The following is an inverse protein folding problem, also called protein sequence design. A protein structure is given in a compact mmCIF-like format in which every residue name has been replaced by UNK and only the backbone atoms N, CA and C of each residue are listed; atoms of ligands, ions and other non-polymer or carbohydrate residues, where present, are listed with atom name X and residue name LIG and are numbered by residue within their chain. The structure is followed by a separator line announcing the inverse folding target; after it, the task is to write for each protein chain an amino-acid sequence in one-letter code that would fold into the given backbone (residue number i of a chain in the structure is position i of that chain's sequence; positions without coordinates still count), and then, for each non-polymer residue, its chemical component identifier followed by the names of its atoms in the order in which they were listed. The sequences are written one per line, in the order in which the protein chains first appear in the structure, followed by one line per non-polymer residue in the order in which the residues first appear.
data_IF_583839755567
#
_entry.id   IF_583839755567
#
_cell.length_a   1.000
_cell.length_b   1.000
_cell.length_c   1.000
_cell.angle_alpha   90.00
_cell.angle_beta   90.00
_cell.angle_gamma   90.00
#
_symmetry.space_group_name_H-M   'P 1'
#
loop_
_entity.id
_entity.type
_entity.pdbx_description
1 polymer ?
#
# COMPACT_ATOMS: atom_id res chain seq x y z
N UNK A 1 -44.04 -56.08 33.25
CA UNK A 1 -43.68 -55.04 34.03
C UNK A 1 -41.57 -54.99 33.52
N UNK A 2 -41.74 -53.48 31.99
CA UNK A 2 -41.04 -53.58 31.84
C UNK A 2 -39.90 -52.65 32.41
N UNK A 3 -38.97 -52.84 33.01
CA UNK A 3 -37.82 -52.34 33.36
C UNK A 3 -36.66 -51.77 32.48
N UNK A 4 -36.21 -52.56 31.91
CA UNK A 4 -35.24 -52.53 30.66
C UNK A 4 -35.18 -51.07 29.58
N UNK A 5 -36.75 -51.06 29.03
CA UNK A 5 -36.91 -49.11 28.40
C UNK A 5 -36.38 -48.07 28.98
N UNK A 6 -36.37 -48.26 30.36
CA UNK A 6 -36.18 -46.75 30.76
C UNK A 6 -34.82 -46.54 31.53
N UNK A 7 -34.35 -47.32 31.53
CA UNK A 7 -32.74 -47.51 31.61
C UNK A 7 -31.83 -46.76 29.91
N UNK A 8 -32.42 -47.10 28.99
CA UNK A 8 -31.90 -47.09 27.54
C UNK A 8 -32.23 -45.26 27.23
N UNK A 9 -33.13 -45.21 27.71
CA UNK A 9 -33.53 -43.79 26.99
C UNK A 9 -32.87 -42.40 28.03
N UNK A 10 -32.62 -42.79 29.48
CA UNK A 10 -31.83 -41.80 30.17
C UNK A 10 -30.75 -41.45 29.53
N UNK A 11 -29.24 -42.65 29.17
CA UNK A 11 -28.07 -42.71 28.68
C UNK A 11 -27.81 -42.35 27.12
N UNK A 12 -29.30 -42.12 26.79
CA UNK A 12 -29.54 -41.40 25.12
C UNK A 12 -29.22 -40.00 25.05
N UNK A 13 -30.45 -39.59 25.87
CA UNK A 13 -30.58 -38.15 26.68
C UNK A 13 -29.41 -37.55 27.07
N UNK A 14 -28.80 -38.11 27.61
CA UNK A 14 -27.27 -37.84 28.45
C UNK A 14 -26.05 -37.79 26.84
N UNK A 15 -26.42 -39.12 26.59
CA UNK A 15 -25.57 -39.24 25.30
C UNK A 15 -25.68 -37.86 23.78
N UNK A 16 -26.51 -37.41 24.20
CA UNK A 16 -27.12 -36.55 22.82
C UNK A 16 -26.69 -34.72 23.05
N UNK A 17 -27.08 -34.68 24.77
CA UNK A 17 -26.75 -33.51 25.44
C UNK A 17 -25.12 -33.14 24.61
N UNK A 18 -24.18 -34.32 25.24
CA UNK A 18 -22.83 -34.57 25.49
C UNK A 18 -22.66 -34.13 23.84
N UNK A 19 -23.01 -34.76 22.98
CA UNK A 19 -22.66 -34.36 21.65
C UNK A 19 -22.87 -33.41 21.14
N UNK A 20 -24.20 -32.58 21.70
CA UNK A 20 -24.39 -31.02 21.21
C UNK A 20 -23.45 -30.35 21.88
N UNK A 21 -23.06 -30.33 23.10
CA UNK A 21 -22.30 -29.08 23.66
C UNK A 21 -21.04 -29.48 22.97
N UNK A 22 -20.02 -31.03 22.73
CA UNK A 22 -19.07 -31.17 22.18
C UNK A 22 -19.12 -30.33 20.77
N UNK A 23 -20.26 -30.53 19.93
CA UNK A 23 -20.76 -30.49 18.57
C UNK A 23 -20.68 -28.68 19.15
N UNK A 24 -20.86 -27.75 19.70
CA UNK A 24 -20.86 -26.44 20.24
C UNK A 24 -19.45 -25.61 20.15
N UNK A 25 -18.61 -26.81 20.91
CA UNK A 25 -17.24 -26.35 21.61
C UNK A 25 -16.25 -26.38 20.14
N UNK A 26 -16.42 -27.41 19.40
CA UNK A 26 -15.65 -27.68 18.00
C UNK A 26 -16.00 -26.85 16.71
N UNK A 27 -17.78 -26.34 16.48
CA UNK A 27 -17.91 -25.49 15.80
C UNK A 27 -17.03 -23.79 16.13
N UNK A 28 -17.45 -23.38 17.76
CA UNK A 28 -17.06 -22.18 18.08
C UNK A 28 -14.87 -22.68 17.90
N UNK A 29 -13.67 -23.46 17.98
CA UNK A 29 -12.75 -23.84 17.47
C UNK A 29 -12.50 -23.89 16.46
N UNK A 30 -13.36 -24.75 15.20
CA UNK A 30 -13.45 -24.70 13.98
C UNK A 30 -13.57 -23.27 13.47
N UNK A 31 -13.99 -22.05 13.61
CA UNK A 31 -14.51 -20.63 13.34
C UNK A 31 -13.37 -19.72 13.90
N UNK A 32 -12.38 -20.33 15.00
CA UNK A 32 -11.67 -19.58 15.43
C UNK A 32 -10.54 -20.02 15.09
N UNK A 33 -10.00 -21.31 14.78
CA UNK A 33 -9.01 -21.96 13.74
C UNK A 33 -9.08 -21.37 12.39
N UNK A 34 -10.24 -21.73 11.99
CA UNK A 34 -10.15 -21.16 10.64
C UNK A 34 -10.32 -19.49 9.81
N UNK A 35 -10.13 -18.34 11.55
CA UNK A 35 -10.25 -16.76 11.25
C UNK A 35 -8.24 -16.94 11.46
N UNK A 36 -7.94 -17.80 12.49
CA UNK A 36 -6.33 -17.71 12.37
C UNK A 36 -5.54 -18.13 11.35
N UNK A 37 -5.96 -19.26 10.36
CA UNK A 37 -5.54 -19.66 9.46
C UNK A 37 -5.69 -18.75 8.34
N UNK A 38 -6.94 -18.11 8.04
CA UNK A 38 -7.22 -16.84 7.59
C UNK A 38 -6.13 -15.75 7.50
N UNK A 39 -5.47 -15.57 8.50
CA UNK A 39 -5.27 -14.11 8.83
C UNK A 39 -3.56 -14.71 8.52
N UNK A 40 -3.18 -15.48 9.11
CA UNK A 40 -1.99 -16.60 8.85
C UNK A 40 -1.60 -16.48 7.16
N UNK A 41 -2.40 -16.96 6.34
CA UNK A 41 -2.45 -16.71 5.09
C UNK A 41 -2.25 -15.58 4.24
N UNK A 42 -3.48 -14.54 4.52
CA UNK A 42 -3.04 -12.78 4.55
C UNK A 42 -1.52 -12.35 4.77
N UNK A 43 -0.79 -12.46 5.62
CA UNK A 43 0.36 -12.46 5.87
C UNK A 43 1.33 -12.71 4.89
N UNK A 44 1.20 -14.02 4.73
CA UNK A 44 1.47 -15.11 3.63
C UNK A 44 2.03 -14.45 2.54
N UNK A 45 0.70 -13.58 2.03
CA UNK A 45 0.39 -13.33 0.84
C UNK A 45 0.60 -12.21 0.48
N UNK A 46 1.22 -11.17 1.71
CA UNK A 46 1.41 -9.78 1.69
C UNK A 46 2.91 -9.46 0.24
N UNK A 47 2.32 -8.55 -0.67
CA UNK A 47 3.21 -8.35 -1.36
C UNK A 47 4.57 -7.55 -0.85
N UNK A 48 5.62 -7.97 -1.64
CA UNK A 48 6.71 -7.26 -1.17
C UNK A 48 7.28 -6.68 -2.62
N UNK A 49 7.60 -5.05 -2.39
CA UNK A 49 7.94 -4.35 -3.25
C UNK A 49 9.31 -4.01 -2.72
N UNK A 50 10.43 -3.75 -3.48
CA UNK A 50 11.96 -3.05 -3.11
C UNK A 50 11.53 -1.98 -4.03
N UNK A 51 12.27 -0.92 -3.88
CA UNK A 51 12.11 0.48 -4.46
C UNK A 51 13.87 1.04 -4.13
N UNK A 52 14.14 1.27 -5.15
CA UNK A 52 15.65 2.28 -5.25
C UNK A 52 15.61 3.64 -5.58
N UNK A 53 16.18 4.54 -5.96
CA UNK A 53 16.59 5.79 -7.11
C UNK A 53 17.55 5.57 -7.29
N UNK A 54 18.11 5.92 -9.00
CA UNK A 54 19.19 6.16 -9.41
C UNK A 54 18.93 6.98 -10.30
N UNK A 55 19.89 6.75 -11.53
CA UNK A 55 20.41 8.20 -12.58
C UNK A 55 21.18 9.38 -11.70
N UNK A 56 21.40 10.06 -13.18
CA UNK A 56 22.26 11.05 -12.88
C UNK A 56 21.72 12.02 -12.24
N UNK A 57 22.44 12.14 -11.03
CA UNK A 57 21.79 13.79 -10.06
C UNK A 57 22.07 14.93 -10.60
N UNK A 58 20.77 15.23 -11.17
CA UNK A 58 20.63 16.68 -10.64
C UNK A 58 19.67 17.34 -11.02
N UNK A 59 18.90 16.79 -12.38
CA UNK A 59 17.53 17.42 -12.29
C UNK A 59 16.26 16.15 -12.58
N UNK A 60 16.76 14.74 -13.21
CA UNK A 60 16.16 13.81 -13.32
C UNK A 60 16.76 12.91 -12.49
N UNK A 61 15.79 11.73 -11.98
CA UNK A 61 16.20 10.64 -11.37
C UNK A 61 15.01 9.58 -12.15
N UNK A 62 15.67 7.84 -12.09
CA UNK A 62 15.17 6.88 -12.17
C UNK A 62 14.29 6.00 -10.75
N UNK A 63 13.21 6.13 -10.94
CA UNK A 63 12.42 5.07 -9.73
C UNK A 63 12.39 3.55 -10.27
N UNK A 64 13.31 2.62 -9.38
CA UNK A 64 13.36 1.17 -9.80
C UNK A 64 12.60 0.53 -9.09
N UNK A 65 11.17 -0.08 -9.19
CA UNK A 65 10.05 -0.73 -8.46
C UNK A 65 10.49 -2.08 -8.76
N UNK A 66 10.49 -3.08 -7.84
CA UNK A 66 10.77 -4.71 -8.33
C UNK A 66 9.94 -4.87 -7.40
N UNK A 67 8.97 -6.52 -7.58
CA UNK A 67 8.61 -6.92 -6.99
C UNK A 67 9.48 -8.00 -6.52
N UNK A 68 9.70 -8.01 -5.05
CA UNK A 68 11.00 -9.04 -4.44
C UNK A 68 10.22 -10.44 -3.92
N UNK A 69 9.10 -10.51 -4.16
CA UNK A 69 8.12 -11.17 -3.29
C UNK A 69 6.82 -11.51 -2.96
N UNK A 70 6.51 -12.33 -2.49
CA UNK A 70 7.12 -14.06 -1.73
C UNK A 70 6.43 -14.60 -3.35
N UNK A 71 7.03 -15.81 -3.54
CA UNK A 71 7.06 -16.39 -4.68
C UNK A 71 6.16 -16.85 -5.55
N UNK A 72 5.22 -17.39 -4.13
CA UNK A 72 3.94 -17.89 -4.77
C UNK A 72 2.76 -16.68 -5.11
N UNK A 73 3.18 -15.13 -5.31
CA UNK A 73 2.02 -14.48 -5.73
C UNK A 73 2.28 -14.39 -7.19
N UNK A 74 3.71 -14.83 -8.19
CA UNK A 74 3.66 -15.13 -9.32
C UNK A 74 3.21 -13.72 -10.20
N UNK A 75 2.50 -12.66 -10.15
CA UNK A 75 2.13 -11.72 -10.48
C UNK A 75 1.38 -10.88 -9.71
N UNK A 76 1.45 -9.78 -9.29
CA UNK A 76 0.32 -8.77 -9.14
C UNK A 76 -0.40 -7.87 -10.39
N UNK A 77 -1.63 -8.11 -10.52
CA UNK A 77 -2.25 -6.96 -11.85
C UNK A 77 -2.75 -6.18 -11.70
N UNK A 78 -2.55 -5.47 -11.08
CA UNK A 78 -3.02 -4.04 -10.45
C UNK A 78 -2.19 -3.86 -9.58
N UNK A 79 -1.19 -2.64 -10.39
CA UNK A 79 -0.37 -1.87 -8.74
C UNK A 79 -0.39 -0.23 -9.47
N UNK A 80 -0.78 0.37 -8.50
CA UNK A 80 -0.75 1.82 -8.76
C UNK A 80 0.69 2.57 -7.78
N UNK A 81 1.25 3.27 -7.77
CA UNK A 81 2.06 4.21 -6.84
C UNK A 81 1.60 5.48 -7.02
N UNK A 82 1.32 6.32 -5.74
CA UNK A 82 1.50 7.34 -5.50
C UNK A 82 3.23 8.22 -4.88
N UNK A 83 3.10 9.65 -4.83
CA UNK A 83 4.02 9.99 -4.42
C UNK A 83 3.28 11.07 -3.13
N UNK A 84 3.74 10.20 -1.85
CA UNK A 84 2.84 11.46 -0.90
C UNK A 84 3.51 12.66 -0.68
N UNK A 85 3.27 13.15 0.71
CA UNK A 85 3.33 14.63 0.70
C UNK A 85 4.20 15.07 1.58
N UNK A 86 4.74 15.55 2.36
CA UNK A 86 5.16 15.83 3.68
C UNK A 86 3.88 16.37 4.94
N UNK A 87 4.19 16.49 6.00
CA UNK A 87 3.33 16.34 6.74
C UNK A 87 3.24 17.85 7.37
N UNK A 88 3.33 18.96 6.46
CA UNK A 88 2.96 19.92 7.10
C UNK A 88 1.45 20.58 6.46
N UNK A 89 0.89 20.99 7.49
CA UNK A 89 -0.47 21.71 7.30
C UNK A 89 -0.65 22.76 6.48
N UNK A 90 -1.35 22.77 5.20
CA UNK A 90 -1.33 23.76 4.24
C UNK A 90 -2.60 24.40 4.09
N UNK A 91 -3.42 24.74 4.91
CA UNK A 91 -4.77 25.40 5.06
C UNK A 91 -4.45 26.24 4.88
N UNK A 92 -3.39 27.39 5.38
CA UNK A 92 -2.58 28.92 5.30
C UNK A 92 -2.62 29.34 4.06
N UNK A 93 -2.71 27.95 2.73
CA UNK A 93 -2.29 28.91 1.41
C UNK A 93 -3.49 29.46 1.05
N UNK A 94 -4.60 28.78 1.20
CA UNK A 94 -5.72 28.73 0.50
C UNK A 94 -6.22 30.51 0.93
N UNK A 95 -6.74 30.58 -0.67
CA UNK A 95 -6.97 32.29 -0.77
C UNK A 95 -5.55 33.29 -1.07
N UNK A 96 -4.39 32.59 -1.50
CA UNK A 96 -3.03 33.28 -1.90
C UNK A 96 -3.10 32.81 -3.19
N UNK A 97 -4.41 32.94 -3.98
CA UNK A 97 -3.84 32.43 -5.97
C UNK A 97 -3.65 31.17 -5.85
N UNK A 98 -4.27 30.19 -5.23
CA UNK A 98 -4.01 28.33 -5.24
C UNK A 98 -5.51 28.54 -4.84
N UNK A 99 -6.29 27.50 -5.73
CA UNK A 99 -7.18 26.98 -5.68
C UNK A 99 -7.08 25.61 -4.23
N UNK A 100 -7.83 25.04 -4.06
CA UNK A 100 -7.61 23.38 -3.04
C UNK A 100 -7.44 22.09 -3.97
N UNK A 101 -7.65 22.54 -5.01
CA UNK A 101 -7.62 21.33 -6.29
C UNK A 101 -5.65 21.57 -6.71
N UNK A 102 -5.29 22.61 -6.81
CA UNK A 102 -4.09 23.25 -7.34
C UNK A 102 -2.98 22.70 -5.98
N UNK A 103 -3.34 22.89 -4.64
CA UNK A 103 -2.97 22.41 -3.59
C UNK A 103 -2.74 20.97 -3.21
N UNK A 104 -3.66 19.86 -3.17
CA UNK A 104 -3.88 18.51 -3.20
C UNK A 104 -3.32 17.96 -4.42
N UNK A 105 -3.38 18.44 -5.77
CA UNK A 105 -2.40 18.06 -7.58
C UNK A 105 -1.43 18.27 -6.84
N UNK A 106 -0.84 19.52 -6.34
CA UNK A 106 0.66 19.48 -6.49
C UNK A 106 1.30 18.55 -5.05
N UNK A 107 2.44 17.86 -5.82
CA UNK A 107 3.42 17.00 -4.89
C UNK A 107 4.38 17.95 -3.87
N UNK A 108 4.36 17.50 -2.76
CA UNK A 108 4.72 18.32 -1.68
C UNK A 108 6.01 17.75 -1.46
N UNK A 109 7.33 17.80 -1.99
CA UNK A 109 8.45 16.96 -1.92
C UNK A 109 9.86 16.67 -2.58
N UNK A 110 10.59 16.00 -2.85
CA UNK A 110 11.67 16.32 -3.47
C UNK A 110 11.53 16.43 -5.22
N UNK A 111 10.94 15.06 -5.08
CA UNK A 111 10.75 14.34 -6.33
C UNK A 111 8.97 14.17 -6.90
N UNK A 112 8.82 14.50 -7.95
CA UNK A 112 7.61 13.75 -8.62
C UNK A 112 7.56 12.71 -9.53
N UNK A 113 6.89 11.76 -10.26
CA UNK A 113 6.98 10.96 -11.78
C UNK A 113 6.88 12.64 -12.62
N UNK A 114 7.52 11.93 -13.55
CA UNK A 114 8.22 12.60 -14.66
C UNK A 114 6.33 12.97 -15.77
N UNK A 115 5.66 13.96 -15.64
CA UNK A 115 4.33 14.17 -16.08
C UNK A 115 3.79 13.78 -17.35
N UNK A 116 3.05 12.82 -17.77
CA UNK A 116 2.57 11.97 -18.90
C UNK A 116 3.45 11.06 -19.55
N UNK A 117 4.89 10.84 -18.93
CA UNK A 117 5.84 9.71 -19.03
C UNK A 117 4.94 8.42 -18.54
N UNK A 118 4.91 7.48 -20.10
CA UNK A 118 4.34 6.02 -18.72
C UNK A 118 3.15 6.17 -19.08
N UNK A 119 3.01 5.52 -17.89
CA UNK A 119 1.54 5.77 -16.94
C UNK A 119 1.29 6.91 -15.79
N UNK A 120 2.19 7.77 -16.06
CA UNK A 120 2.45 8.97 -15.12
C UNK A 120 0.52 10.32 -14.97
N UNK A 121 0.37 10.35 -14.11
CA UNK A 121 -0.55 11.32 -14.48
C UNK A 121 -0.35 12.43 -14.68
N UNK A 122 -0.92 13.98 -14.71
CA UNK A 122 -0.63 15.32 -15.42
C UNK A 122 0.29 15.93 -14.41
N UNK A 123 -0.10 15.62 -13.16
CA UNK A 123 0.71 16.21 -12.48
C UNK A 123 1.72 15.48 -11.73
N UNK A 124 1.91 14.55 -12.08
CA UNK A 124 3.49 13.35 -11.76
C UNK A 124 2.95 13.18 -10.30
N UNK A 125 1.63 13.43 -9.89
CA UNK A 125 1.76 12.63 -8.30
C UNK A 125 1.59 10.53 -8.18
N UNK A 126 0.90 10.44 -9.13
CA UNK A 126 0.69 8.77 -9.25
C UNK A 126 0.93 8.48 -10.72
N UNK A 127 1.54 7.07 -10.76
CA UNK A 127 1.59 6.09 -11.76
C UNK A 127 1.25 4.64 -11.72
N UNK A 128 0.48 4.22 -12.81
CA UNK A 128 -0.48 3.54 -13.02
C UNK A 128 -1.86 3.49 -13.66
N UNK A 129 -2.57 2.39 -13.83
CA UNK A 129 -2.47 0.85 -13.16
C UNK A 129 -1.08 0.19 -14.60
N UNK A 130 -0.51 -0.63 -13.80
CA UNK A 130 0.46 -1.61 -13.98
C UNK A 130 0.39 -2.95 -13.65
N UNK A 131 0.73 -4.44 -14.32
CA UNK A 131 1.10 -5.21 -13.60
C UNK A 131 2.47 -5.32 -12.98
N UNK A 132 3.42 -6.45 -12.54
CA UNK A 132 4.75 -6.56 -12.07
C UNK A 132 4.18 -8.00 -11.82
N UNK A 133 5.43 -9.00 -12.20
CA UNK A 133 5.67 -10.34 -12.04
C UNK A 133 6.71 -10.39 -10.77
N UNK A 134 6.78 -11.34 -10.30
CA UNK A 134 7.74 -11.38 -9.07
C UNK A 134 9.21 -11.63 -9.54
N UNK A 135 10.21 -11.77 -8.97
CA UNK A 135 11.57 -11.51 -9.77
C UNK A 135 11.58 -10.09 -10.67
N UNK A 136 10.57 -9.63 -11.62
CA UNK A 136 10.71 -8.61 -12.17
C UNK A 136 10.76 -7.12 -11.45
N UNK A 137 11.26 -6.10 -12.60
CA UNK A 137 11.38 -4.54 -11.81
C UNK A 137 11.00 -4.05 -13.07
N UNK A 138 10.40 -2.78 -13.14
CA UNK A 138 9.85 -1.52 -13.71
C UNK A 138 10.34 -0.17 -13.22
N UNK A 139 11.30 0.62 -14.39
CA UNK A 139 11.98 1.82 -14.12
C UNK A 139 10.91 2.98 -14.35
N UNK A 140 10.65 3.80 -13.63
CA UNK A 140 9.72 5.05 -13.53
C UNK A 140 10.75 6.31 -13.78
N UNK A 141 10.46 7.24 -14.25
CA UNK A 141 11.00 8.43 -14.57
C UNK A 141 10.61 9.90 -13.18
N UNK A 142 11.48 10.28 -12.42
CA UNK A 142 11.13 10.98 -12.02
C UNK A 142 11.86 12.41 -12.06
N UNK A 143 11.48 13.29 -11.68
CA UNK A 143 12.22 15.05 -11.78
C UNK A 143 11.37 15.49 -10.65
N UNK A 144 12.67 16.49 -10.58
CA UNK A 144 12.48 17.23 -9.11
C UNK A 144 11.44 17.84 -9.22
N UNK A 145 10.47 17.89 -7.97
CA UNK A 145 9.64 18.97 -7.96
C UNK A 145 10.02 20.39 -7.96
N UNK A 146 8.66 20.70 -8.68
CA UNK A 146 9.30 22.44 -8.51
C UNK A 146 7.88 22.99 -8.04
N UNK A 147 8.21 24.64 -7.34
CA UNK A 147 6.81 25.17 -6.67
C UNK A 147 6.11 25.69 -7.45
N UNK A 148 4.72 25.70 -6.87
CA UNK A 148 3.74 25.51 -7.71
C UNK A 148 3.57 26.98 -8.37
N UNK A 149 2.86 27.00 -9.36
CA UNK A 149 3.04 28.60 -10.09
C UNK A 149 2.05 29.87 -9.39
N UNK A 150 1.06 29.61 -8.76
CA UNK A 150 0.35 30.04 -7.40
C UNK A 150 1.96 30.67 -6.35
N UNK A 151 3.12 29.79 -6.06
CA UNK A 151 3.85 30.05 -4.80
C UNK A 151 4.73 31.33 -5.35
N UNK A 152 4.29 32.80 -5.93
CA UNK A 152 4.68 33.65 -5.93
C UNK A 152 5.88 34.00 -5.21
N UNK A 153 7.33 34.08 -5.50
CA UNK A 153 8.76 34.30 -4.79
C UNK A 153 9.50 32.91 -4.49
N UNK A 154 8.81 31.78 -4.41
CA UNK A 154 9.30 30.38 -4.51
C UNK A 154 10.06 30.37 -6.11
N UNK A 155 11.74 30.19 -5.46
CA UNK A 155 12.16 29.62 -6.61
C UNK A 155 12.47 28.47 -6.71
N UNK A 156 13.10 27.78 -8.00
CA UNK A 156 13.30 26.03 -7.75
C UNK A 156 14.80 26.04 -6.83
N UNK A 157 15.82 26.99 -6.91
CA UNK A 157 16.91 26.11 -5.74
C UNK A 157 16.40 26.65 -3.84
N UNK A 158 15.31 27.53 -3.84
CA UNK A 158 14.70 27.40 -2.70
C UNK A 158 13.64 26.60 -2.37
N UNK A 159 13.39 25.94 -3.15
CA UNK A 159 12.19 24.32 -2.90
C UNK A 159 13.38 23.38 -2.98
N UNK A 160 14.43 23.88 -3.40
CA UNK A 160 15.54 22.16 -3.43
C UNK A 160 16.00 22.42 -2.13
N UNK A 161 16.54 23.45 -1.84
CA UNK A 161 16.89 23.66 -0.68
C UNK A 161 16.21 22.70 0.76
N UNK A 162 15.32 23.39 0.36
CA UNK A 162 13.87 23.13 1.32
C UNK A 162 13.63 21.49 1.39
N UNK A 163 13.50 21.20 0.41
CA UNK A 163 13.70 19.37 0.43
C UNK A 163 15.16 18.54 0.47
N UNK A 164 16.08 19.30 0.50
CA UNK A 164 17.35 18.70 0.92
C UNK A 164 17.13 17.43 1.74
N UNK A 165 18.14 16.28 1.28
CA UNK A 165 17.74 15.18 2.64
C UNK A 165 16.58 14.96 2.79
N UNK A 166 15.22 15.48 2.02
CA UNK A 166 13.83 14.45 2.72
C UNK A 166 13.94 13.68 2.13
N UNK A 167 13.37 12.77 2.35
CA UNK A 167 12.91 11.42 1.59
C UNK A 167 11.63 11.12 0.48
N UNK A 168 11.85 11.03 -0.17
CA UNK A 168 10.85 10.18 -1.05
C UNK A 168 9.38 9.65 -0.42
N UNK A 169 8.81 9.71 -0.14
CA UNK A 169 7.89 9.16 0.09
C UNK A 169 6.64 8.81 -0.79
N UNK A 170 6.53 7.19 -0.90
CA UNK A 170 5.50 6.88 -1.91
C UNK A 170 4.54 5.87 -0.99
N UNK A 171 3.21 5.84 -1.64
CA UNK A 171 1.90 4.88 -1.34
C UNK A 171 2.14 3.91 -2.48
N UNK A 172 1.94 2.49 -2.03
CA UNK A 172 1.63 1.68 -3.11
C UNK A 172 0.36 0.87 -2.72
N UNK A 173 -0.96 0.83 -3.85
CA UNK A 173 -2.05 0.31 -3.71
C UNK A 173 -1.89 -0.64 -4.86
N UNK A 174 -1.93 -1.90 -4.52
CA UNK A 174 -2.02 -2.79 -5.39
C UNK A 174 -2.84 -4.05 -5.32
N UNK A 175 -3.62 -4.79 -6.29
CA UNK A 175 -4.24 -5.91 -5.88
C UNK A 175 -3.79 -7.56 -6.34
N UNK A 176 -3.81 -8.49 -5.36
CA UNK A 176 -3.78 -9.56 -5.44
C UNK A 176 -4.50 -10.69 -5.52
N UNK A 177 -5.23 -11.53 -5.96
CA UNK A 177 -6.61 -11.67 -6.18
C UNK A 177 -7.78 -11.15 -5.79
N UNK A 178 -8.32 -11.21 -5.00
CA UNK A 178 -9.63 -9.96 -4.55
C UNK A 178 -9.23 -9.24 -3.56
N UNK A 179 -7.85 -9.27 -3.06
CA UNK A 179 -7.55 -8.58 -1.76
C UNK A 179 -6.48 -6.92 -2.36
N UNK A 180 -7.24 -5.88 -1.60
CA UNK A 180 -6.28 -4.60 -1.69
C UNK A 180 -5.05 -4.69 -0.32
N UNK A 181 -4.30 -4.32 -1.13
CA UNK A 181 -3.29 -3.85 -0.28
C UNK A 181 -2.52 -2.40 -0.17
N UNK A 182 -2.40 -1.82 0.48
CA UNK A 182 -1.76 -0.36 0.99
C UNK A 182 -0.47 -0.65 1.62
N UNK A 183 0.69 -0.26 1.17
CA UNK A 183 1.89 -0.21 1.38
C UNK A 183 2.87 1.13 1.36
N UNK A 184 3.29 1.58 2.21
CA UNK A 184 4.07 2.75 2.68
C UNK A 184 5.43 2.48 2.18
N UNK A 185 6.12 3.78 2.03
CA UNK A 185 7.95 3.40 1.50
C UNK A 185 8.25 5.04 1.61
N UNK A 186 9.35 4.99 2.67
CA UNK A 186 10.05 6.02 2.70
C UNK A 186 11.74 5.47 1.75
N UNK A 187 12.26 6.66 0.70
CA UNK A 187 13.08 6.78 -0.29
C UNK A 187 14.52 7.60 0.60
N UNK A 188 15.36 7.11 0.75
CA UNK A 188 16.51 8.20 1.50
C UNK A 188 16.58 8.51 0.07
N UNK A 189 17.25 10.14 -0.04
CA UNK A 189 17.66 10.86 -1.31
C UNK A 189 19.03 11.29 -0.96
N UNK A 190 20.12 10.95 -1.44
CA UNK A 190 21.42 11.18 -1.59
C UNK A 190 22.19 12.75 -0.30
N UNK A 191 21.26 13.16 0.38
CA UNK A 191 22.53 14.86 0.53
C UNK A 191 23.26 14.53 -0.51
N UNK A 192 24.12 15.62 -1.23
CA UNK A 192 24.77 16.12 -2.45
C UNK A 192 26.67 15.28 -1.57
#
# INVERSE_FOLDING_TARGET
MDISAASTAGLSAIAACGAWLAARRSTKTAETLTRIERDRRHEERRPRFRFSLGGPYRECSTLNVHLAGPDELGEVEVVSIRVDDDDKDRSNLLGRGATREDIEAHVWGPYQFTPHNDTADENGRAVGPFSLKVGRGRPFQMDRTRPGAWMEGKTMDAWQEEYLGHPVRLVITCRVGDETWTLTQALPTDPW
#
